data_IF_113567244870
#
_entry.id   IF_113567244870
#
_cell.length_a   1.000
_cell.length_b   1.000
_cell.length_c   1.000
_cell.angle_alpha   90.00
_cell.angle_beta   90.00
_cell.angle_gamma   90.00
#
_symmetry.space_group_name_H-M   'P 1'
#
loop_
_entity.id
_entity.type
_entity.pdbx_description
1 polymer ?
#
# COMPACT_ATOMS: atom_id res chain seq x y z
N UNK A 1 -30.85 -49.75 -66.72
CA UNK A 1 -32.01 -51.09 -66.58
C UNK A 1 -32.43 -51.45 -65.24
N UNK A 2 -33.91 -50.64 -64.97
CA UNK A 2 -34.88 -51.85 -64.84
C UNK A 2 -34.96 -52.62 -63.57
N UNK A 3 -35.43 -52.83 -62.71
CA UNK A 3 -37.05 -52.79 -62.24
C UNK A 3 -37.63 -52.69 -60.91
N UNK A 4 -38.41 -51.74 -60.50
CA UNK A 4 -39.66 -52.09 -60.40
C UNK A 4 -40.24 -53.47 -59.53
N UNK A 5 -40.65 -52.86 -58.25
CA UNK A 5 -41.90 -53.53 -58.00
C UNK A 5 -42.57 -53.51 -56.20
N UNK A 6 -43.32 -52.52 -55.90
CA UNK A 6 -44.92 -52.57 -55.47
C UNK A 6 -44.90 -53.62 -54.38
N UNK A 7 -45.80 -52.94 -53.54
CA UNK A 7 -46.67 -53.01 -52.51
C UNK A 7 -47.70 -53.85 -52.23
N UNK A 8 -48.54 -54.27 -51.11
CA UNK A 8 -49.27 -54.00 -50.93
C UNK A 8 -49.83 -53.96 -49.27
N UNK A 9 -50.62 -52.97 -48.91
CA UNK A 9 -51.39 -52.46 -48.01
C UNK A 9 -51.79 -53.87 -47.22
N UNK A 10 -52.18 -53.62 -45.70
CA UNK A 10 -53.18 -54.51 -45.12
C UNK A 10 -54.00 -53.64 -43.99
N UNK A 11 -55.12 -53.06 -44.05
CA UNK A 11 -55.71 -52.15 -42.82
C UNK A 11 -56.39 -52.71 -41.20
N UNK A 12 -56.00 -51.89 -40.51
CA UNK A 12 -56.73 -51.79 -39.46
C UNK A 12 -56.97 -52.99 -38.22
N UNK A 13 -57.79 -52.60 -36.94
CA UNK A 13 -58.25 -52.08 -36.60
C UNK A 13 -58.01 -51.11 -35.52
N UNK A 14 -59.01 -49.81 -35.15
CA UNK A 14 -59.23 -49.58 -33.79
C UNK A 14 -59.27 -50.23 -32.48
N UNK A 15 -58.98 -49.84 -31.08
CA UNK A 15 -59.51 -50.03 -30.23
C UNK A 15 -58.76 -48.72 -29.23
N UNK A 16 -59.86 -47.85 -28.69
CA UNK A 16 -59.95 -46.49 -27.97
C UNK A 16 -59.81 -47.17 -26.40
N UNK A 17 -59.14 -46.69 -25.47
CA UNK A 17 -59.56 -46.77 -24.14
C UNK A 17 -57.77 -45.69 -23.50
N UNK A 18 -58.62 -44.88 -22.92
CA UNK A 18 -58.07 -44.32 -21.76
C UNK A 18 -57.27 -43.01 -21.98
N UNK A 19 -58.10 -42.11 -20.61
CA UNK A 19 -57.43 -40.39 -20.53
C UNK A 19 -56.77 -41.06 -19.17
N UNK A 20 -55.46 -41.13 -19.54
CA UNK A 20 -54.73 -40.38 -17.98
C UNK A 20 -53.95 -39.33 -17.81
N UNK A 21 -54.28 -38.29 -17.31
CA UNK A 21 -54.27 -37.43 -16.63
C UNK A 21 -52.65 -37.51 -16.22
N UNK A 22 -51.45 -36.89 -16.70
CA UNK A 22 -50.00 -37.47 -16.07
C UNK A 22 -50.24 -35.50 -15.22
N UNK A 23 -50.52 -35.38 -14.08
CA UNK A 23 -50.02 -33.90 -13.68
C UNK A 23 -48.40 -33.83 -13.62
N UNK A 24 -48.29 -33.63 -14.58
CA UNK A 24 -46.41 -32.62 -14.95
C UNK A 24 -46.38 -31.76 -13.42
N UNK A 25 -46.32 -31.95 -12.61
CA UNK A 25 -45.32 -31.04 -11.26
C UNK A 25 -44.29 -30.41 -11.72
N UNK A 26 -43.97 -29.43 -12.42
CA UNK A 26 -42.95 -28.96 -12.55
C UNK A 26 -41.94 -28.52 -11.16
N UNK A 27 -40.91 -28.84 -11.11
CA UNK A 27 -40.26 -28.46 -9.90
C UNK A 27 -39.60 -27.44 -10.67
N UNK A 28 -39.84 -26.29 -10.14
CA UNK A 28 -38.99 -25.13 -10.27
C UNK A 28 -37.88 -24.89 -9.70
N UNK A 29 -36.76 -25.84 -9.94
CA UNK A 29 -35.69 -25.60 -8.98
C UNK A 29 -34.94 -23.58 -9.53
N UNK A 30 -35.58 -23.20 -8.13
CA UNK A 30 -34.73 -21.80 -8.30
C UNK A 30 -32.94 -21.55 -7.94
N UNK A 31 -32.29 -21.97 -9.09
CA UNK A 31 -31.18 -21.72 -8.30
C UNK A 31 -30.72 -20.10 -8.14
N UNK A 32 -30.59 -20.07 -6.72
CA UNK A 32 -29.76 -18.70 -6.25
C UNK A 32 -28.62 -18.64 -7.09
N UNK A 33 -28.34 -18.08 -7.85
CA UNK A 33 -26.69 -17.92 -8.28
C UNK A 33 -26.38 -16.88 -7.07
N UNK A 34 -25.17 -17.20 -6.50
CA UNK A 34 -24.46 -16.56 -5.26
C UNK A 34 -23.81 -16.03 -6.14
N UNK A 35 -23.81 -14.63 -7.10
CA UNK A 35 -22.98 -13.92 -7.70
C UNK A 35 -22.05 -13.20 -6.33
N UNK A 36 -20.60 -13.96 -6.20
CA UNK A 36 -19.60 -13.00 -5.92
C UNK A 36 -18.91 -12.52 -6.48
N UNK A 37 -20.09 -10.79 -6.59
CA UNK A 37 -18.98 -9.54 -7.20
C UNK A 37 -18.06 -9.37 -6.63
N UNK A 38 -16.49 -9.85 -7.62
CA UNK A 38 -15.25 -9.26 -6.88
C UNK A 38 -15.64 -7.91 -6.30
N UNK A 39 -14.93 -7.63 -5.44
CA UNK A 39 -14.76 -6.83 -4.25
C UNK A 39 -13.88 -5.52 -5.72
N UNK A 40 -14.85 -4.50 -5.43
CA UNK A 40 -14.49 -3.72 -5.95
C UNK A 40 -14.09 -2.48 -5.53
N UNK A 41 -12.87 -1.74 -6.13
CA UNK A 41 -12.72 -0.34 -5.53
C UNK A 41 -13.76 0.48 -5.26
N UNK A 42 -13.85 0.84 -4.06
CA UNK A 42 -15.55 1.71 -3.65
C UNK A 42 -15.03 3.43 -4.59
N UNK A 43 -16.25 3.82 -5.34
CA UNK A 43 -15.71 5.07 -5.57
C UNK A 43 -16.11 6.19 -4.54
N UNK A 44 -15.63 7.70 -5.04
CA UNK A 44 -15.83 8.69 -4.05
C UNK A 44 -17.38 8.71 -3.66
N UNK A 45 -18.13 8.81 -4.57
CA UNK A 45 -19.74 8.43 -4.30
C UNK A 45 -19.81 7.33 -3.16
N UNK A 46 -19.82 6.51 -3.78
CA UNK A 46 -19.63 5.07 -2.60
C UNK A 46 -19.04 5.16 -0.94
N UNK A 47 -17.98 5.78 -1.09
CA UNK A 47 -17.68 6.12 0.25
C UNK A 47 -18.36 7.42 1.21
N UNK A 48 -18.87 8.15 0.54
CA UNK A 48 -19.37 9.40 0.98
C UNK A 48 -20.91 8.78 1.39
N UNK A 49 -21.30 7.60 0.80
CA UNK A 49 -22.69 7.48 0.83
C UNK A 49 -22.85 6.64 2.49
N UNK A 50 -21.59 5.56 2.09
CA UNK A 50 -21.36 4.74 3.28
C UNK A 50 -20.85 5.22 4.44
N UNK A 51 -20.32 6.53 4.55
CA UNK A 51 -20.26 7.20 5.59
C UNK A 51 -18.80 6.92 6.36
N UNK A 52 -17.76 5.73 5.41
CA UNK A 52 -16.56 5.45 5.93
C UNK A 52 -15.86 5.29 4.89
N UNK A 53 -14.80 5.90 5.06
CA UNK A 53 -13.09 5.75 4.38
C UNK A 53 -11.92 5.10 5.49
N UNK A 54 -12.05 3.58 4.54
CA UNK A 54 -11.38 2.97 4.80
C UNK A 54 -9.60 2.71 4.29
N UNK A 55 -9.10 3.29 5.27
CA UNK A 55 -7.61 3.92 4.90
C UNK A 55 -6.43 3.28 5.44
N UNK A 56 -5.70 2.59 4.05
CA UNK A 56 -4.55 1.89 4.45
C UNK A 56 -3.31 2.63 5.35
N UNK A 57 -2.73 1.79 5.81
CA UNK A 57 -1.86 2.61 6.50
C UNK A 57 -0.54 1.95 6.64
N UNK A 58 1.21 2.17 6.98
CA UNK A 58 1.92 1.00 7.26
C UNK A 58 2.90 1.57 8.56
N UNK A 59 3.37 1.01 9.06
CA UNK A 59 3.60 1.10 11.04
C UNK A 59 5.04 1.68 10.60
N UNK A 60 5.23 3.45 10.74
CA UNK A 60 6.56 3.41 10.53
C UNK A 60 6.44 5.16 10.94
N UNK A 61 7.48 5.35 12.23
CA UNK A 61 7.77 6.45 13.13
C UNK A 61 8.02 7.71 12.36
N UNK A 62 7.95 8.85 12.43
CA UNK A 62 6.75 9.58 12.94
C UNK A 62 5.14 9.48 11.87
N UNK A 63 5.53 8.61 10.90
CA UNK A 63 4.32 8.99 9.63
C UNK A 63 2.97 7.96 10.68
N UNK A 64 3.13 6.83 10.99
CA UNK A 64 2.45 6.12 11.82
C UNK A 64 2.58 5.01 12.99
N UNK A 65 2.04 5.45 14.31
CA UNK A 65 2.98 4.83 15.42
C UNK A 65 1.91 3.47 15.89
N UNK A 66 2.29 2.74 16.33
CA UNK A 66 0.95 1.68 17.22
C UNK A 66 1.53 2.22 19.02
N UNK A 67 0.73 2.81 19.63
CA UNK A 67 0.63 3.08 20.90
C UNK A 67 0.62 1.52 21.80
N UNK A 68 0.96 1.48 23.11
CA UNK A 68 0.85 0.60 23.97
C UNK A 68 -0.36 -0.31 24.18
N UNK A 69 -1.25 0.17 24.06
CA UNK A 69 -3.04 0.18 24.16
C UNK A 69 -3.51 -0.49 22.76
N UNK A 70 -2.54 -0.17 21.47
CA UNK A 70 -3.14 -0.66 20.54
C UNK A 70 -3.46 0.51 19.31
N UNK A 71 -3.69 1.93 19.82
CA UNK A 71 -4.10 2.78 19.40
C UNK A 71 -2.92 3.34 18.40
N UNK A 72 -3.88 3.90 17.17
CA UNK A 72 -2.67 4.58 16.05
C UNK A 72 -2.71 5.85 16.10
N UNK A 73 -1.70 6.52 16.14
CA UNK A 73 -0.90 8.13 15.82
C UNK A 73 -0.41 8.03 14.72
N UNK A 74 0.37 9.46 14.56
CA UNK A 74 1.15 9.71 13.75
C UNK A 74 0.67 10.75 12.86
N UNK A 75 1.84 11.06 11.84
CA UNK A 75 0.91 12.37 10.93
C UNK A 75 0.28 11.55 10.15
N UNK A 76 0.29 10.80 9.49
CA UNK A 76 -0.51 10.10 8.05
C UNK A 76 -2.12 9.98 8.59
N UNK A 77 -2.03 9.41 10.33
CA UNK A 77 -3.32 9.42 10.39
C UNK A 77 -4.22 10.69 11.53
N UNK A 78 -3.43 11.33 11.50
CA UNK A 78 -3.59 13.31 11.91
C UNK A 78 -4.23 13.61 9.79
N UNK A 79 -3.74 13.36 9.50
CA UNK A 79 -4.10 13.42 7.68
C UNK A 79 -5.01 12.72 7.77
N UNK A 80 -5.08 11.64 7.72
CA UNK A 80 -6.57 10.63 7.24
C UNK A 80 -7.48 10.90 7.86
N UNK A 81 -7.78 11.60 9.24
CA UNK A 81 -9.03 12.22 10.40
C UNK A 81 -9.49 13.37 9.68
N UNK A 82 -8.54 14.34 9.47
CA UNK A 82 -8.45 15.14 8.98
C UNK A 82 -8.99 15.44 7.42
N UNK A 83 -8.99 14.77 6.41
CA UNK A 83 -9.60 14.18 5.14
C UNK A 83 -10.79 13.72 5.59
N UNK A 84 -11.11 12.57 6.43
CA UNK A 84 -12.83 12.30 6.71
C UNK A 84 -13.18 13.06 7.24
N UNK A 85 -12.71 13.93 8.38
CA UNK A 85 -13.62 14.62 8.84
C UNK A 85 -14.21 16.06 7.79
N UNK A 86 -13.44 16.72 7.08
CA UNK A 86 -13.77 17.27 6.04
C UNK A 86 -14.69 16.56 4.91
N UNK A 87 -14.48 15.54 4.47
CA UNK A 87 -15.80 14.69 3.87
C UNK A 87 -16.68 14.22 4.38
N UNK A 88 -17.05 14.87 5.52
CA UNK A 88 -17.92 13.97 6.50
C UNK A 88 -18.17 12.71 7.13
N UNK A 89 -17.18 11.67 6.72
CA UNK A 89 -17.11 10.61 6.95
C UNK A 89 -16.41 10.02 8.22
N UNK A 90 -16.13 8.74 8.42
CA UNK A 90 -15.42 8.35 9.38
C UNK A 90 -13.82 7.58 8.86
N UNK A 91 -13.14 7.65 9.58
CA UNK A 91 -12.02 6.86 9.17
C UNK A 91 -11.60 6.05 9.73
N UNK A 92 -11.47 4.51 8.79
CA UNK A 92 -11.46 3.40 9.47
C UNK A 92 -10.15 2.65 9.19
N UNK A 93 -9.13 2.65 10.16
CA UNK A 93 -7.66 2.37 9.72
C UNK A 93 -6.87 0.70 9.55
N UNK A 94 -6.18 0.39 8.74
CA UNK A 94 -5.90 -0.86 8.23
C UNK A 94 -4.51 -1.03 8.24
N UNK A 95 -4.18 -1.53 9.23
CA UNK A 95 -2.25 -1.45 8.90
C UNK A 95 -2.04 -2.70 8.00
N UNK A 96 -0.73 -2.42 7.38
CA UNK A 96 -0.41 -3.14 6.62
C UNK A 96 0.86 -3.22 6.35
N UNK A 97 1.84 -4.17 6.05
CA UNK A 97 3.17 -4.18 5.80
C UNK A 97 3.18 -3.53 3.92
N UNK A 98 4.36 -2.59 3.98
CA UNK A 98 4.70 -2.09 3.08
C UNK A 98 4.87 -2.43 1.32
N UNK A 99 5.14 -4.03 1.55
CA UNK A 99 4.78 -4.68 0.63
C UNK A 99 3.60 -5.27 0.37
N UNK A 100 2.87 -4.91 1.40
CA UNK A 100 0.95 -5.09 0.80
C UNK A 100 0.03 -4.43 0.85
N UNK A 101 0.60 -3.04 1.24
CA UNK A 101 -0.31 -2.48 0.96
C UNK A 101 -1.24 -1.75 -0.21
N UNK A 102 -0.02 -1.53 -1.33
CA UNK A 102 -1.15 -1.75 -2.45
C UNK A 102 -2.06 -2.54 -2.99
N UNK A 103 -1.53 -3.64 -2.81
CA UNK A 103 -2.40 -5.61 -2.72
C UNK A 103 -3.81 -4.68 -2.37
N UNK A 104 -3.72 -4.05 -1.01
CA UNK A 104 -4.97 -4.24 -0.30
C UNK A 104 -5.98 -3.34 -1.06
N UNK A 105 -5.17 -2.08 -1.54
CA UNK A 105 -5.60 -1.14 -2.24
C UNK A 105 -6.44 -1.72 -3.77
N UNK A 106 -5.68 -2.39 -4.61
CA UNK A 106 -5.91 -3.12 -5.74
C UNK A 106 -7.17 -4.25 -5.20
N UNK A 107 -7.26 -4.12 -4.20
CA UNK A 107 -8.15 -5.72 -3.47
C UNK A 107 -9.79 -5.00 -3.59
N UNK A 108 -9.72 -3.58 -3.42
CA UNK A 108 -10.80 -3.17 -2.50
C UNK A 108 -11.43 -3.32 -1.04
N UNK A 109 -10.02 -3.71 -0.39
CA UNK A 109 -9.98 -3.67 1.23
C UNK A 109 -9.86 -2.53 1.54
N UNK A 110 -8.81 -1.67 1.11
CA UNK A 110 -9.23 0.17 1.45
C UNK A 110 -9.42 0.72 0.10
N UNK A 111 -9.81 2.20 0.60
CA UNK A 111 -10.29 3.13 -0.19
C UNK A 111 -9.36 4.05 -0.37
N UNK A 112 -8.06 4.36 0.53
CA UNK A 112 -6.82 4.87 0.12
C UNK A 112 -5.74 4.76 0.90
N UNK A 113 -4.49 4.86 0.82
CA UNK A 113 -3.51 4.50 1.28
C UNK A 113 -2.90 6.21 1.78
N UNK A 114 -2.26 6.23 3.15
CA UNK A 114 -1.84 7.48 3.60
C UNK A 114 -1.04 7.30 5.06
N UNK A 115 0.25 6.84 3.68
CA UNK A 115 1.38 5.64 4.49
C UNK A 115 2.75 5.93 4.18
N UNK A 116 3.04 7.56 3.71
CA UNK A 116 3.74 8.48 3.38
C UNK A 116 4.96 7.22 2.29
N UNK A 117 3.50 7.30 1.05
CA UNK A 117 4.11 6.38 -0.27
C UNK A 117 4.85 7.62 -1.38
N UNK A 118 6.12 7.01 -1.29
CA UNK A 118 6.52 7.95 -2.05
C UNK A 118 5.81 7.80 -3.94
N UNK A 119 5.71 8.61 -4.50
CA UNK A 119 5.19 8.63 -5.83
C UNK A 119 7.01 7.52 -6.72
N UNK A 120 6.11 6.70 -7.61
CA UNK A 120 7.35 6.09 -8.54
C UNK A 120 6.17 5.70 -9.40
N UNK A 121 7.44 6.00 -11.08
CA UNK A 121 6.52 5.74 -11.93
C UNK A 121 6.08 3.84 -12.04
N UNK A 122 6.58 2.95 -11.34
CA UNK A 122 6.11 1.45 -11.78
C UNK A 122 4.42 1.36 -10.71
N UNK A 123 4.78 2.44 -8.93
CA UNK A 123 4.03 2.47 -8.61
C UNK A 123 2.46 3.33 -9.02
N UNK A 124 2.75 4.25 -10.15
CA UNK A 124 1.81 4.82 -11.09
C UNK A 124 1.05 4.09 -11.62
N UNK A 125 1.85 2.77 -12.38
CA UNK A 125 1.10 2.02 -13.19
C UNK A 125 0.02 1.12 -12.79
N UNK A 126 -0.17 1.04 -11.41
CA UNK A 126 -0.87 0.39 -10.50
C UNK A 126 -2.05 1.66 -9.87
N UNK A 127 -1.75 2.25 -9.40
CA UNK A 127 -2.09 3.32 -8.47
C UNK A 127 -2.70 4.61 -9.11
N UNK A 128 -3.38 5.29 -8.88
CA UNK A 128 -3.26 7.01 -9.55
C UNK A 128 -3.04 7.28 -7.90
N UNK A 129 -1.83 8.55 -8.16
CA UNK A 129 -1.70 9.37 -6.70
C UNK A 129 -2.36 10.96 -6.83
N UNK A 130 -2.18 10.98 -6.07
CA UNK A 130 -2.64 12.49 -5.69
C UNK A 130 -1.48 13.77 -6.11
N UNK A 131 -1.27 15.14 -5.97
CA UNK A 131 -0.38 15.89 -5.91
C UNK A 131 0.02 15.23 -4.79
N UNK A 132 1.53 15.37 -4.48
CA UNK A 132 2.54 15.02 -2.98
C UNK A 132 1.93 15.94 -2.18
N UNK A 133 1.78 15.24 -0.83
CA UNK A 133 1.48 16.48 0.40
C UNK A 133 2.19 16.28 1.28
N UNK A 134 3.28 15.79 1.15
CA UNK A 134 4.78 15.32 1.92
C UNK A 134 5.65 15.25 1.22
N UNK A 135 7.19 15.59 1.73
CA UNK A 135 8.54 15.92 1.19
C UNK A 135 8.97 14.40 2.34
N UNK A 136 9.67 13.87 1.59
CA UNK A 136 10.97 12.78 2.75
C UNK A 136 12.07 12.34 1.74
N UNK A 137 13.00 12.09 2.18
CA UNK A 137 14.35 11.52 1.50
C UNK A 137 15.12 10.49 2.09
N UNK A 138 15.39 9.50 0.99
CA UNK A 138 15.80 8.46 1.45
C UNK A 138 17.55 8.78 1.68
N UNK A 139 17.65 8.81 2.86
CA UNK A 139 19.03 8.67 3.50
C UNK A 139 20.04 7.06 3.78
N UNK A 140 21.28 7.26 4.69
CA UNK A 140 22.03 6.16 4.98
C UNK A 140 22.14 6.18 6.34
N UNK A 141 21.76 5.25 7.05
CA UNK A 141 22.46 5.26 8.44
C UNK A 141 23.69 4.15 8.63
N UNK A 142 24.88 4.34 9.06
CA UNK A 142 26.16 2.99 9.16
C UNK A 142 26.23 2.72 10.71
N UNK A 143 26.76 1.80 10.85
CA UNK A 143 27.16 0.79 12.17
C UNK A 143 28.85 1.70 12.16
N UNK A 144 28.89 2.69 12.32
CA UNK A 144 30.34 3.15 13.18
C UNK A 144 31.48 2.19 13.76
N UNK A 145 31.55 0.88 14.27
CA UNK A 145 32.34 -0.18 14.24
C UNK A 145 32.36 -0.82 12.93
N UNK A 146 31.45 -1.55 11.95
CA UNK A 146 31.65 -2.26 10.71
C UNK A 146 32.79 -1.23 9.89
N UNK A 147 32.00 -0.02 9.47
CA UNK A 147 32.55 0.59 8.66
C UNK A 147 33.44 1.93 9.08
N UNK A 148 34.09 1.61 9.96
CA UNK A 148 35.22 2.46 10.46
C UNK A 148 36.15 3.46 9.37
N UNK A 149 36.22 1.61 8.32
CA UNK A 149 37.94 2.23 7.28
C UNK A 149 37.21 2.85 6.27
N UNK A 150 35.54 3.21 6.26
CA UNK A 150 34.96 4.00 5.51
C UNK A 150 35.26 4.94 5.36
N UNK A 151 35.75 5.94 4.35
CA UNK A 151 35.99 7.40 4.04
C UNK A 151 35.00 7.86 3.26
N UNK A 152 34.64 7.11 2.32
CA UNK A 152 33.95 7.97 1.06
C UNK A 152 32.54 6.95 0.40
N UNK A 153 31.47 6.97 0.14
CA UNK A 153 30.04 6.92 0.18
C UNK A 153 30.28 5.46 -1.01
N UNK A 154 31.07 5.79 -1.68
CA UNK A 154 31.89 5.12 -2.66
C UNK A 154 32.41 3.02 -2.43
N UNK A 155 33.39 3.37 -0.96
CA UNK A 155 33.84 2.37 -0.39
C UNK A 155 32.70 1.33 0.20
N UNK A 156 31.59 1.65 0.08
CA UNK A 156 30.31 0.61 0.41
C UNK A 156 29.88 -0.18 -0.64
N UNK A 157 30.68 0.52 -2.15
CA UNK A 157 29.86 -0.58 -3.24
C UNK A 157 31.03 -1.53 -3.45
N UNK A 158 31.20 -2.59 -2.16
CA UNK A 158 31.99 -3.56 -2.31
C UNK A 158 30.99 -4.85 -1.57
N UNK A 159 31.74 -6.02 -1.93
CA UNK A 159 31.25 -7.59 -1.52
C UNK A 159 31.50 -7.94 -0.01
N UNK A 160 32.38 -6.73 0.42
CA UNK A 160 32.14 -6.78 1.88
C UNK A 160 31.50 -6.24 2.62
N UNK A 161 30.37 -5.03 2.41
CA UNK A 161 29.85 -4.36 3.02
C UNK A 161 28.35 -5.26 2.53
N UNK A 162 27.43 -5.16 3.63
CA UNK A 162 25.90 -5.58 3.59
C UNK A 162 25.07 -4.27 3.88
N UNK A 163 24.43 -3.97 2.92
CA UNK A 163 23.51 -3.03 3.17
C UNK A 163 21.89 -3.47 3.13
N UNK A 164 21.14 -2.91 4.23
CA UNK A 164 20.00 -3.41 4.51
C UNK A 164 19.03 -2.21 3.83
N UNK A 165 17.81 -2.67 3.79
CA UNK A 165 16.35 -1.86 3.29
C UNK A 165 15.50 -2.29 3.83
N UNK A 166 13.83 -2.10 3.81
CA UNK A 166 12.70 -2.83 4.13
C UNK A 166 12.43 -3.25 2.59
N UNK A 167 11.78 -4.10 2.44
CA UNK A 167 11.42 -5.08 1.51
C UNK A 167 9.95 -3.78 0.89
N UNK A 168 9.92 -3.43 -0.26
CA UNK A 168 8.88 -2.77 -0.82
C UNK A 168 8.78 -1.29 -0.68
N UNK A 169 10.29 -0.71 -0.63
CA UNK A 169 10.29 0.53 -0.25
C UNK A 169 11.04 1.09 -1.18
N UNK A 170 11.04 2.38 -1.65
CA UNK A 170 12.18 2.83 -2.49
C UNK A 170 13.64 2.72 -2.26
N UNK A 171 13.93 2.39 -0.79
CA UNK A 171 15.28 2.01 -0.41
C UNK A 171 16.04 1.07 -1.50
N UNK A 172 14.84 -0.06 -0.90
CA UNK A 172 14.99 -1.75 -1.64
C UNK A 172 15.85 -1.70 -3.07
N UNK A 173 15.07 -0.92 -4.01
CA UNK A 173 15.58 -0.43 -5.21
C UNK A 173 16.64 0.37 -5.36
N UNK A 174 17.34 1.09 -4.79
CA UNK A 174 17.95 2.14 -4.16
C UNK A 174 19.25 1.74 -4.51
N UNK A 175 19.33 0.68 -3.57
CA UNK A 175 20.89 -0.42 -3.63
C UNK A 175 21.35 -0.76 -4.59
N UNK A 176 20.57 -1.54 -5.35
CA UNK A 176 21.08 -1.97 -6.89
C UNK A 176 21.22 -0.91 -7.58
N UNK A 177 21.22 0.63 -7.82
CA UNK A 177 20.99 1.85 -8.48
C UNK A 177 22.47 2.12 -7.83
N UNK A 178 22.68 2.17 -6.34
CA UNK A 178 23.96 3.03 -5.91
C UNK A 178 24.74 1.98 -5.61
N UNK A 179 24.80 1.07 -4.84
CA UNK A 179 25.76 -0.27 -4.34
C UNK A 179 25.60 -1.19 -5.15
N UNK A 180 25.77 -1.52 -6.27
CA UNK A 180 25.52 -2.80 -6.83
C UNK A 180 26.80 -4.13 -6.52
N UNK A 181 27.40 -3.65 -6.13
CA UNK A 181 29.01 -4.22 -5.76
C UNK A 181 28.36 -4.76 -3.94
N UNK A 182 27.99 -4.11 -3.54
CA UNK A 182 27.22 -4.36 -2.30
C UNK A 182 26.99 -5.67 -1.95
N UNK A 183 26.70 -6.28 -0.87
CA UNK A 183 25.71 -7.45 -0.14
C UNK A 183 24.35 -6.72 -0.21
N UNK A 184 23.11 -6.63 -0.25
CA UNK A 184 21.73 -6.37 -0.48
C UNK A 184 21.29 -7.59 0.79
N UNK A 185 20.69 -6.75 2.19
CA UNK A 185 19.57 -7.62 2.97
C UNK A 185 18.35 -7.08 2.98
N UNK A 186 17.45 -7.57 2.78
CA UNK A 186 16.21 -7.22 2.49
C UNK A 186 15.07 -7.47 4.28
N UNK A 187 14.59 -6.99 4.85
CA UNK A 187 14.20 -7.13 5.90
C UNK A 187 12.03 -6.78 5.40
N UNK A 188 11.67 -7.16 6.40
CA UNK A 188 9.62 -7.29 6.40
C UNK A 188 9.48 -5.98 7.11
N UNK A 189 10.21 -5.64 7.62
CA UNK A 189 9.77 -4.36 8.79
C UNK A 189 10.85 -3.49 9.06
N UNK A 190 10.74 -2.08 9.77
CA UNK A 190 11.92 -1.39 10.48
C UNK A 190 12.53 -1.72 11.59
N UNK A 191 11.88 -2.42 12.21
CA UNK A 191 12.53 -2.99 13.32
C UNK A 191 13.57 -3.62 13.46
N UNK A 192 13.11 -4.99 12.74
CA UNK A 192 14.75 -5.74 12.55
C UNK A 192 15.50 -5.39 11.32
N UNK A 193 15.50 -4.43 10.91
CA UNK A 193 16.51 -3.51 10.04
C UNK A 193 17.53 -3.11 10.82
N UNK A 194 16.79 -2.22 11.68
CA UNK A 194 17.12 -1.13 12.74
C UNK A 194 18.13 -1.77 13.29
N UNK A 195 17.64 -3.44 14.09
CA UNK A 195 18.37 -3.84 14.93
C UNK A 195 19.36 -4.59 14.52
N UNK A 196 19.60 -4.88 13.28
CA UNK A 196 20.43 -5.48 12.43
C UNK A 196 21.71 -4.35 11.86
N UNK A 197 21.33 -2.96 12.09
CA UNK A 197 22.34 -1.82 11.99
C UNK A 197 23.12 -1.64 13.02
N UNK A 198 22.04 -1.76 14.23
CA UNK A 198 22.38 -1.36 15.80
C UNK A 198 23.34 -2.45 15.77
N UNK A 199 23.34 -3.55 16.12
CA UNK A 199 24.39 -5.18 16.48
C UNK A 199 25.45 -5.10 15.13
N UNK A 200 25.40 -4.77 14.16
CA UNK A 200 26.41 -4.43 13.62
C UNK A 200 26.53 -5.85 12.27
N UNK A 201 24.88 -6.70 12.78
CA UNK A 201 24.96 -7.48 11.36
C UNK A 201 24.48 -7.31 10.02
N UNK A 202 24.30 -5.92 9.96
CA UNK A 202 24.80 -5.10 8.54
C UNK A 202 25.34 -3.84 8.67
N UNK A 203 26.03 -3.45 7.48
CA UNK A 203 27.33 -2.47 7.89
C UNK A 203 26.70 -0.78 7.55
N UNK A 204 25.57 -0.92 6.89
CA UNK A 204 24.45 0.37 6.56
C UNK A 204 23.11 -0.29 6.27
N UNK A 205 22.79 0.92 6.78
CA UNK A 205 20.45 1.07 6.43
C UNK A 205 20.28 2.12 5.22
N UNK A 206 19.49 2.11 4.49
CA UNK A 206 19.06 2.83 3.70
C UNK A 206 17.32 2.78 3.81
N UNK A 207 16.93 4.13 4.36
CA UNK A 207 15.57 3.96 4.89
C UNK A 207 14.96 5.96 4.47
N UNK A 208 13.76 6.04 4.09
CA UNK A 208 13.36 7.39 4.15
C UNK A 208 13.55 7.69 5.38
N UNK A 209 13.68 9.04 5.80
CA UNK A 209 13.60 9.97 6.77
C UNK A 209 12.92 9.99 7.34
N UNK A 210 12.38 10.24 8.90
CA UNK A 210 13.48 10.88 9.81
C UNK A 210 14.05 9.34 10.52
N UNK A 211 14.16 8.02 10.03
CA UNK A 211 14.60 6.93 10.85
C UNK A 211 15.88 6.39 10.90
N UNK A 212 16.54 7.31 10.13
CA UNK A 212 18.21 6.93 9.68
C UNK A 212 18.98 7.92 11.52
N UNK A 213 18.50 9.15 10.90
CA UNK A 213 18.37 10.28 11.64
C UNK A 213 18.10 10.18 12.94
N UNK A 214 16.42 9.08 13.43
CA UNK A 214 16.52 8.88 15.16
C UNK A 214 16.97 7.41 15.29
N UNK A 215 17.50 6.58 14.56
CA UNK A 215 18.92 5.72 15.05
C UNK A 215 19.92 6.22 15.29
N UNK A 216 20.41 7.07 14.98
CA UNK A 216 21.81 7.93 14.82
C UNK A 216 21.72 8.64 16.75
N UNK A 217 20.44 9.12 16.44
CA UNK A 217 20.44 10.11 17.92
C UNK A 217 19.73 9.31 19.19
N UNK A 218 19.73 8.26 19.01
CA UNK A 218 19.11 7.04 19.66
C UNK A 218 20.54 6.23 20.19
N UNK A 219 21.52 6.17 19.39
CA UNK A 219 22.13 5.05 19.39
C UNK A 219 23.70 5.72 19.04
N UNK A 220 24.17 7.19 19.40
CA UNK A 220 25.65 8.07 19.14
C UNK A 220 26.38 7.43 19.01
N UNK A 221 27.03 5.79 19.82
CA UNK A 221 28.34 5.35 19.62
C UNK A 221 27.78 4.09 18.95
N UNK A 222 26.96 3.69 18.59
CA UNK A 222 27.12 2.84 17.75
C UNK A 222 26.34 2.97 16.03
N UNK A 223 25.59 4.20 16.03
CA UNK A 223 25.03 4.59 14.95
C UNK A 223 25.70 6.13 13.99
N UNK A 224 25.46 6.09 12.81
CA UNK A 224 25.87 7.64 12.50
C UNK A 224 24.79 7.68 11.07
N UNK A 225 24.77 9.20 10.54
CA UNK A 225 24.49 9.02 9.64
C UNK A 225 25.16 10.02 8.63
N UNK A 226 26.51 9.54 7.79
CA UNK A 226 27.68 10.11 6.94
C UNK A 226 26.95 11.54 6.41
N UNK A 227 25.98 11.33 5.97
CA UNK A 227 25.42 12.22 4.25
C UNK A 227 24.81 13.11 5.14
N UNK A 228 25.00 14.64 4.65
CA UNK A 228 24.12 15.85 5.05
C UNK A 228 23.14 16.14 4.61
N UNK A 229 22.93 15.52 3.08
CA UNK A 229 22.20 15.41 1.80
C UNK A 229 21.22 13.93 1.80
N UNK A 230 20.30 13.72 1.78
CA UNK A 230 19.72 12.72 1.49
C UNK A 230 19.77 12.19 0.01
N UNK A 231 20.17 11.06 -0.22
CA UNK A 231 20.75 10.14 -1.57
C UNK A 231 19.85 9.95 -2.39
N UNK A 232 18.40 10.47 -2.14
CA UNK A 232 17.19 10.43 -3.27
C UNK A 232 16.16 11.31 -2.63
N UNK A 233 15.54 11.90 -2.79
CA UNK A 233 14.47 13.22 -2.42
C UNK A 233 13.36 12.70 -2.97
N UNK A 234 12.28 12.29 -1.90
CA UNK A 234 11.15 11.99 -2.80
C UNK A 234 9.97 12.59 -2.36
N UNK A 235 8.89 12.46 -3.13
CA UNK A 235 7.22 12.87 -2.16
C UNK A 235 6.26 11.97 -2.39
N UNK A 236 5.49 12.30 -1.21
CA UNK A 236 4.66 11.32 -0.51
C UNK A 236 3.31 11.68 -0.77
N UNK A 237 2.33 10.87 -1.34
CA UNK A 237 1.10 11.17 -1.63
C UNK A 237 0.40 9.95 -1.64
N UNK A 238 -1.00 10.44 -1.31
CA UNK A 238 -2.41 9.66 -1.64
C UNK A 238 -2.33 8.91 -2.32
N UNK A 239 -2.76 7.31 -2.40
CA UNK A 239 -2.84 6.82 -3.41
C UNK A 239 -3.91 6.13 -3.28
N UNK A 240 -5.11 6.03 -4.60
CA UNK A 240 -6.39 5.56 -4.64
C UNK A 240 -6.47 4.67 -5.93
N UNK A 241 -7.38 3.72 -5.89
CA UNK A 241 -7.66 2.62 -7.11
C UNK A 241 -7.71 3.49 -8.19
N UNK A 242 -7.51 2.68 -9.24
CA UNK A 242 -7.30 3.29 -10.94
C UNK A 242 -8.70 3.19 -11.00
N UNK A 243 -9.32 4.10 -11.71
CA UNK A 243 -10.89 4.38 -12.42
C UNK A 243 -11.30 5.80 -11.77
N UNK A 244 -10.81 6.12 -10.72
CA UNK A 244 -11.43 6.85 -9.81
C UNK A 244 -10.96 7.96 -9.86
N UNK A 245 -11.37 9.00 -10.86
CA UNK A 245 -10.65 10.16 -11.34
C UNK A 245 -11.22 11.60 -10.53
N UNK A 246 -12.37 11.58 -10.28
CA UNK A 246 -13.41 11.96 -9.29
C UNK A 246 -12.64 12.41 -7.66
N UNK A 247 -12.39 11.36 -6.75
CA UNK A 247 -11.43 10.61 -6.03
C UNK A 247 -10.19 11.72 -5.76
N UNK A 248 -9.33 11.80 -6.89
CA UNK A 248 -8.04 12.10 -7.05
C UNK A 248 -8.30 13.90 -7.34
N UNK A 249 -9.09 13.94 -7.91
CA UNK A 249 -9.73 15.59 -8.03
C UNK A 249 -9.81 16.10 -6.57
N UNK A 250 -10.44 15.42 -6.22
CA UNK A 250 -11.06 16.28 -4.76
C UNK A 250 -9.56 16.00 -3.63
N UNK A 251 -9.04 14.66 -3.66
CA UNK A 251 -7.95 14.92 -2.80
C UNK A 251 -6.99 16.21 -3.30
N UNK A 252 -6.60 16.52 -4.58
CA UNK A 252 -5.96 17.37 -5.09
C UNK A 252 -6.00 19.32 -4.58
N UNK A 253 -7.67 19.03 -4.60
CA UNK A 253 -8.44 20.21 -4.33
C UNK A 253 -8.18 19.98 -2.51
N UNK A 254 -8.08 19.34 -1.53
CA UNK A 254 -8.23 19.47 -0.49
C UNK A 254 -6.67 19.68 -0.19
N UNK A 255 -5.82 19.23 -0.79
CA UNK A 255 -4.53 19.67 -0.62
C UNK A 255 -4.12 21.20 -0.75
N UNK A 256 -4.62 21.54 -1.75
CA UNK A 256 -4.42 22.94 -2.12
C UNK A 256 -5.01 23.49 -0.82
N UNK A 257 -6.38 23.34 -0.65
CA UNK A 257 -7.06 24.20 1.05
C UNK A 257 -6.30 24.06 2.04
N UNK A 258 -5.44 22.85 2.11
CA UNK A 258 -4.68 22.79 3.50
C UNK A 258 -3.02 22.68 3.82
N UNK A 259 -3.12 23.37 2.69
CA UNK A 259 -1.51 23.95 2.35
C UNK A 259 -1.66 25.52 2.29
N UNK A 260 -2.81 25.90 1.58
CA UNK A 260 -3.39 27.87 2.14
C UNK A 260 -3.33 27.91 2.79
N UNK A 261 -4.51 26.95 4.12
CA UNK A 261 -4.53 27.28 5.45
C UNK A 261 -3.41 27.44 6.30
N UNK A 262 -2.36 26.53 6.13
CA UNK A 262 -1.06 25.89 6.47
C UNK A 262 -1.42 24.65 7.23
N UNK A 263 -2.41 24.42 7.80
CA UNK A 263 -2.90 22.95 8.48
C UNK A 263 -1.54 22.19 8.10
N UNK A 264 -1.57 21.53 6.87
CA UNK A 264 -0.15 20.29 6.36
C UNK A 264 0.57 20.66 7.04
N UNK A 265 1.37 22.26 6.73
CA UNK A 265 2.57 22.83 7.44
C UNK A 265 2.33 22.40 8.85
N UNK A 266 1.87 22.60 9.45
CA UNK A 266 1.48 22.98 11.09
C UNK A 266 1.37 21.40 11.75
N UNK A 267 1.15 20.11 11.35
CA UNK A 267 0.90 18.86 11.65
C UNK A 267 1.95 18.11 11.01
N UNK A 268 2.97 18.85 10.39
CA UNK A 268 4.45 18.37 9.66
C UNK A 268 5.16 18.36 10.41
N UNK A 269 5.43 20.04 11.04
CA UNK A 269 6.13 20.75 11.96
C UNK A 269 6.44 19.82 13.11
N UNK A 270 4.73 19.70 13.86
CA UNK A 270 4.55 18.64 15.13
C UNK A 270 5.14 17.40 14.79
N UNK A 271 5.22 16.57 14.42
CA UNK A 271 5.40 15.42 13.38
C UNK A 271 6.93 15.05 13.27
N UNK A 272 7.52 15.83 12.58
CA UNK A 272 8.95 16.15 12.00
C UNK A 272 9.50 16.74 12.51
N UNK A 273 9.78 18.34 12.67
CA UNK A 273 10.50 19.27 13.19
C UNK A 273 10.35 19.30 15.15
N UNK A 274 9.48 19.09 15.74
CA UNK A 274 9.38 19.20 17.38
C UNK A 274 9.70 17.77 18.09
N UNK A 275 9.71 16.84 17.55
CA UNK A 275 9.70 16.16 18.54
C UNK A 275 9.16 15.38 19.57
N UNK A 276 8.26 16.19 19.73
CA UNK A 276 7.43 16.35 21.30
C UNK A 276 6.50 14.96 21.16
N UNK A 277 6.32 14.28 20.52
CA UNK A 277 5.24 13.29 20.11
C UNK A 277 5.94 11.89 20.26
N UNK A 278 7.51 12.00 21.24
CA UNK A 278 8.20 11.02 21.52
C UNK A 278 8.67 11.42 22.78
N UNK A 279 7.99 11.96 23.59
CA UNK A 279 7.92 12.23 25.37
C UNK A 279 7.38 11.46 25.87
#
# INVERSE_FOLDING_TARGET
MAKKARNPVSRSPLRRKGCVHKRNTLFSALLLSLTCSPASARALQEILNDGTLRVGVALYAPWTIRGPSGELTGFEIDVARKLAEDMGVEAEFNVYSRERIILGLESGEIDIIAAGLSITPERALRVNFSQPYARSGTTLATNLATTATVVNLEDLNDSAYTIAAVTGTVAEALIDRIFPGAQPQFFGDLESASTALINGTVDAYLENEPVPTFLALENPTKVDVPLPDPLLQTRDAFAVNKGDADFVIFLNAWIIARESDTWLQTIHDYWFETLRWRR
#
